data_IF_357973427426
#
_entry.id   IF_357973427426
#
_cell.length_a   1.000
_cell.length_b   1.000
_cell.length_c   1.000
_cell.angle_alpha   90.00
_cell.angle_beta   90.00
_cell.angle_gamma   90.00
#
_symmetry.space_group_name_H-M   'P 1'
#
loop_
_entity.id
_entity.type
_entity.pdbx_description
1 polymer ?
#
# COMPACT_ATOMS: atom_id res chain seq x y z
N UNK A 1 2.25 -24.55 -26.32
CA UNK A 1 0.88 -23.26 -26.50
C UNK A 1 0.27 -23.37 -25.20
N UNK A 2 0.73 -22.29 -24.07
CA UNK A 2 0.04 -22.30 -22.62
C UNK A 2 -1.45 -21.72 -23.19
N UNK A 3 -2.02 -22.96 -21.59
CA UNK A 3 -3.56 -23.07 -21.90
C UNK A 3 -4.43 -22.17 -21.63
N UNK A 4 -4.08 -21.02 -21.45
CA UNK A 4 -4.12 -19.58 -21.08
C UNK A 4 -4.81 -19.58 -22.65
N UNK A 5 -3.73 -19.49 -23.96
CA UNK A 5 -4.30 -18.58 -24.76
C UNK A 5 -5.66 -19.89 -25.53
N UNK A 6 -5.70 -20.95 -25.31
CA UNK A 6 -6.54 -22.28 -25.71
C UNK A 6 -8.02 -21.35 -24.95
N UNK A 7 -7.88 -21.12 -23.99
CA UNK A 7 -8.84 -21.19 -22.87
C UNK A 7 -9.24 -19.64 -23.31
N UNK A 8 -8.93 -18.59 -23.45
CA UNK A 8 -9.50 -16.78 -24.00
C UNK A 8 -9.38 -17.57 -25.12
N UNK A 9 -9.10 -18.00 -26.15
CA UNK A 9 -8.93 -17.75 -27.65
C UNK A 9 -10.21 -18.55 -28.89
N UNK A 10 -10.53 -19.35 -27.91
CA UNK A 10 -10.64 -20.58 -28.06
C UNK A 10 -12.54 -21.46 -27.88
N UNK A 11 -13.41 -21.23 -28.26
CA UNK A 11 -14.93 -21.77 -27.38
C UNK A 11 -15.16 -22.90 -28.19
N UNK A 12 -14.20 -23.73 -28.95
CA UNK A 12 -14.41 -25.55 -29.16
C UNK A 12 -14.19 -26.15 -28.19
N UNK A 13 -15.42 -26.89 -28.03
CA UNK A 13 -15.56 -28.30 -27.04
C UNK A 13 -14.36 -29.04 -27.40
N UNK A 14 -13.55 -29.28 -28.59
CA UNK A 14 -12.43 -30.22 -28.25
C UNK A 14 -11.09 -29.29 -28.11
N UNK A 15 -10.94 -28.34 -28.14
CA UNK A 15 -10.10 -27.58 -27.03
C UNK A 15 -10.19 -27.25 -26.05
N UNK A 16 -11.64 -27.03 -24.97
CA UNK A 16 -12.08 -27.14 -23.91
C UNK A 16 -11.61 -28.72 -22.55
N UNK A 17 -11.75 -29.32 -23.95
CA UNK A 17 -11.30 -30.78 -23.28
C UNK A 17 -9.72 -31.36 -23.24
N UNK A 18 -9.36 -30.40 -24.41
CA UNK A 18 -7.88 -31.04 -24.30
C UNK A 18 -7.08 -29.65 -22.92
N UNK A 19 -7.73 -28.70 -22.72
CA UNK A 19 -7.52 -28.14 -22.18
C UNK A 19 -7.67 -28.31 -20.24
N UNK A 20 -8.77 -28.58 -20.25
CA UNK A 20 -9.37 -29.21 -18.67
C UNK A 20 -8.30 -30.54 -18.74
N UNK A 21 -7.97 -31.12 -19.74
CA UNK A 21 -7.22 -32.72 -19.62
C UNK A 21 -5.72 -32.28 -19.13
N UNK A 22 -5.43 -31.40 -19.71
CA UNK A 22 -3.94 -31.23 -19.38
C UNK A 22 -3.97 -30.27 -18.37
N UNK A 23 -5.06 -29.89 -18.06
CA UNK A 23 -4.81 -28.37 -16.46
C UNK A 23 -6.58 -29.13 -15.77
N UNK A 24 -6.38 -29.63 -14.86
CA UNK A 24 -7.98 -30.09 -14.08
C UNK A 24 -8.60 -28.92 -13.90
N UNK A 25 -7.80 -27.83 -12.93
CA UNK A 25 -7.79 -26.56 -12.49
C UNK A 25 -8.76 -25.71 -13.51
N UNK A 26 -8.73 -25.72 -14.95
CA UNK A 26 -9.73 -24.95 -15.68
C UNK A 26 -10.82 -25.12 -15.96
N UNK A 27 -11.04 -26.29 -15.19
CA UNK A 27 -12.69 -27.02 -14.98
C UNK A 27 -13.60 -26.01 -14.64
N UNK A 28 -13.44 -25.57 -12.85
CA UNK A 28 -14.03 -24.67 -12.18
C UNK A 28 -14.34 -23.17 -13.17
N UNK A 29 -12.78 -22.86 -14.09
CA UNK A 29 -12.92 -21.84 -14.69
C UNK A 29 -13.86 -21.77 -15.54
N UNK A 30 -13.92 -22.74 -16.46
CA UNK A 30 -15.05 -22.69 -17.64
C UNK A 30 -16.77 -23.07 -17.24
N UNK A 31 -16.48 -23.54 -16.04
CA UNK A 31 -18.02 -24.01 -15.50
C UNK A 31 -18.38 -22.18 -15.12
N UNK A 32 -17.93 -21.78 -14.56
CA UNK A 32 -17.93 -20.53 -13.97
C UNK A 32 -17.97 -19.26 -15.04
N UNK A 33 -17.61 -19.49 -15.98
CA UNK A 33 -17.89 -18.55 -17.33
C UNK A 33 -19.01 -18.87 -18.20
N UNK A 34 -19.26 -20.04 -18.20
CA UNK A 34 -20.68 -20.74 -18.52
C UNK A 34 -21.58 -20.20 -18.03
N UNK A 35 -21.48 -20.17 -16.62
CA UNK A 35 -22.55 -19.56 -15.52
C UNK A 35 -22.68 -18.56 -15.56
N UNK A 36 -21.46 -17.09 -15.84
CA UNK A 36 -22.10 -15.94 -16.00
C UNK A 36 -22.23 -15.90 -17.35
N UNK A 37 -22.10 -16.41 -18.51
CA UNK A 37 -22.68 -16.21 -19.79
C UNK A 37 -24.27 -15.65 -19.67
N UNK A 38 -24.73 -16.57 -18.93
CA UNK A 38 -25.93 -16.38 -18.56
C UNK A 38 -26.51 -15.57 -17.46
N UNK A 39 -25.65 -15.41 -16.59
CA UNK A 39 -25.86 -14.48 -15.55
C UNK A 39 -25.23 -13.35 -14.94
N UNK A 40 -24.96 -12.30 -16.52
CA UNK A 40 -24.02 -11.13 -16.56
C UNK A 40 -24.34 -9.86 -15.38
N UNK A 41 -25.18 -9.90 -14.61
CA UNK A 41 -25.68 -9.08 -13.49
C UNK A 41 -24.67 -9.54 -12.26
N UNK A 42 -24.78 -11.00 -11.94
CA UNK A 42 -23.88 -11.62 -11.07
C UNK A 42 -22.70 -11.79 -11.06
N UNK A 43 -22.30 -11.90 -13.00
CA UNK A 43 -20.29 -11.49 -12.99
C UNK A 43 -20.40 -10.45 -12.78
N UNK A 44 -20.55 -9.27 -12.98
CA UNK A 44 -20.90 -7.90 -12.82
C UNK A 44 -20.40 -7.79 -11.00
N UNK A 45 -21.33 -8.40 -10.44
CA UNK A 45 -21.46 -8.31 -8.88
C UNK A 45 -20.38 -8.56 -8.36
N UNK A 46 -20.05 -9.91 -8.51
CA UNK A 46 -18.57 -10.75 -7.94
C UNK A 46 -17.26 -9.75 -8.59
N UNK A 47 -17.25 -9.12 -9.51
CA UNK A 47 -16.13 -8.53 -9.77
C UNK A 47 -16.26 -7.24 -9.05
N UNK A 48 -17.34 -6.44 -8.68
CA UNK A 48 -17.48 -5.26 -8.40
C UNK A 48 -16.92 -5.40 -6.75
N UNK A 49 -18.09 -6.35 -5.84
CA UNK A 49 -17.10 -6.83 -4.57
C UNK A 49 -15.83 -7.19 -4.51
N UNK A 50 -15.32 -7.57 -5.70
CA UNK A 50 -13.58 -8.21 -5.21
C UNK A 50 -13.09 -6.66 -5.25
N UNK A 51 -13.47 -5.92 -6.51
CA UNK A 51 -13.03 -4.72 -6.83
C UNK A 51 -12.68 -4.12 -5.42
N UNK A 52 -14.03 -3.82 -4.47
CA UNK A 52 -14.41 -3.09 -3.31
C UNK A 52 -13.35 -3.52 -2.31
N UNK A 53 -13.78 -4.84 -2.12
CA UNK A 53 -12.50 -5.35 -0.92
C UNK A 53 -11.18 -4.79 -1.19
N UNK A 54 -10.93 -5.13 -2.35
CA UNK A 54 -9.30 -4.64 -2.98
C UNK A 54 -9.03 -3.37 -2.93
N UNK A 55 -9.86 -2.63 -2.99
CA UNK A 55 -9.87 -0.78 -2.54
C UNK A 55 -10.29 -0.67 -0.86
N UNK A 56 -10.78 -0.87 -0.24
CA UNK A 56 -10.51 -1.37 1.05
C UNK A 56 -9.48 -1.34 1.62
N UNK A 57 -9.02 -2.91 1.26
CA UNK A 57 -7.52 -3.34 1.91
C UNK A 57 -6.23 -2.11 1.55
N UNK A 58 -6.16 -1.82 0.42
CA UNK A 58 -5.80 -0.67 -0.55
C UNK A 58 -5.60 1.02 0.60
N UNK A 59 -6.68 1.31 0.57
CA UNK A 59 -6.94 2.37 1.48
C UNK A 59 -6.51 2.11 2.74
N UNK A 60 -6.70 1.15 3.56
CA UNK A 60 -5.90 1.05 5.08
C UNK A 60 -5.21 1.02 4.62
N UNK A 61 -3.98 0.33 4.14
CA UNK A 61 -2.64 0.02 3.66
C UNK A 61 -1.96 1.81 3.30
N UNK A 62 -2.84 2.34 2.59
CA UNK A 62 -1.93 3.41 2.52
C UNK A 62 -2.33 4.57 3.48
N UNK A 63 -3.64 4.40 4.85
CA UNK A 63 -3.27 5.14 5.50
C UNK A 63 -2.58 4.65 6.86
N UNK A 64 -2.31 3.44 6.95
CA UNK A 64 -1.38 2.85 7.75
C UNK A 64 0.41 3.60 7.15
N UNK A 65 0.71 3.60 6.39
CA UNK A 65 1.91 3.78 5.32
C UNK A 65 1.96 5.29 5.78
N UNK A 66 1.23 6.21 5.38
CA UNK A 66 1.29 7.40 6.36
C UNK A 66 0.93 7.56 7.61
N UNK A 67 0.30 7.17 8.70
CA UNK A 67 0.33 7.04 10.03
C UNK A 67 2.13 6.89 10.42
N UNK A 68 2.79 6.01 9.80
CA UNK A 68 3.53 5.49 10.28
C UNK A 68 4.56 6.66 9.63
N UNK A 69 4.58 7.34 8.77
CA UNK A 69 5.45 8.42 8.27
C UNK A 69 4.99 9.91 8.54
N UNK A 70 3.88 10.27 9.68
CA UNK A 70 3.64 10.95 10.06
C UNK A 70 4.43 11.05 11.70
N UNK A 71 4.34 10.04 12.14
CA UNK A 71 5.55 9.45 13.20
C UNK A 71 6.39 10.10 13.52
N UNK A 72 6.70 9.22 12.02
CA UNK A 72 8.54 9.40 11.90
C UNK A 72 8.58 10.94 11.85
N UNK A 73 8.10 11.66 10.91
CA UNK A 73 7.98 12.85 10.95
C UNK A 73 7.85 13.59 12.24
N UNK A 74 6.86 13.34 12.87
CA UNK A 74 6.96 14.31 14.36
C UNK A 74 8.15 14.17 15.12
N UNK A 75 8.57 12.40 15.11
CA UNK A 75 9.73 12.30 16.24
C UNK A 75 10.47 12.89 16.24
N UNK A 76 11.31 13.03 14.00
CA UNK A 76 12.25 13.93 13.94
C UNK A 76 12.34 15.57 14.78
N UNK A 77 10.75 16.07 13.94
CA UNK A 77 10.32 17.24 14.82
C UNK A 77 10.95 17.53 15.93
N UNK A 78 10.35 16.27 17.12
CA UNK A 78 10.83 16.28 18.34
C UNK A 78 11.91 16.74 18.68
N UNK A 79 12.99 15.37 18.03
CA UNK A 79 14.78 16.07 18.35
C UNK A 79 15.38 16.85 17.84
N UNK A 80 14.40 17.61 16.63
CA UNK A 80 15.27 19.10 16.31
C UNK A 80 14.98 20.12 17.23
N UNK A 81 13.53 19.68 17.63
CA UNK A 81 12.97 21.05 19.12
C UNK A 81 14.26 20.49 20.77
N UNK A 82 14.46 19.59 20.73
CA UNK A 82 15.37 19.23 21.76
C UNK A 82 16.78 20.03 21.52
N UNK A 83 17.19 19.80 20.20
CA UNK A 83 18.38 20.38 20.12
C UNK A 83 18.12 21.75 19.92
N UNK A 84 17.53 22.60 19.39
CA UNK A 84 17.37 23.75 19.80
C UNK A 84 17.42 24.61 20.80
N UNK A 85 16.43 23.78 21.60
CA UNK A 85 16.46 24.39 22.85
C UNK A 85 17.87 24.13 24.05
N UNK A 86 18.85 23.03 23.76
CA UNK A 86 20.19 22.80 24.14
C UNK A 86 21.23 23.95 23.68
N UNK A 87 20.84 24.14 22.32
CA UNK A 87 21.35 25.29 21.71
C UNK A 87 21.17 26.40 21.98
N UNK A 88 19.76 26.88 22.53
CA UNK A 88 19.56 28.14 22.98
C UNK A 88 20.13 28.11 24.62
N UNK A 89 20.09 27.10 25.21
CA UNK A 89 20.51 27.09 26.75
C UNK A 89 22.37 27.46 26.65
N UNK A 90 23.12 26.52 25.40
CA UNK A 90 24.32 26.98 25.62
C UNK A 90 24.75 28.13 25.42
N UNK A 91 24.00 29.40 24.01
CA UNK A 91 23.72 30.42 23.89
C UNK A 91 23.72 31.54 24.83
N UNK A 92 22.98 31.05 25.99
CA UNK A 92 22.45 32.05 27.10
C UNK A 92 23.41 31.97 27.92
N UNK A 93 24.30 30.78 28.13
CA UNK A 93 25.30 30.54 29.29
C UNK A 93 26.52 31.11 28.58
N UNK A 94 26.77 31.27 27.60
CA UNK A 94 27.96 31.70 26.63
C UNK A 94 27.67 33.69 26.84
N UNK A 95 26.68 33.93 26.38
CA UNK A 95 26.05 35.20 26.68
C UNK A 95 26.06 35.98 28.43
N UNK A 96 26.04 35.08 29.37
CA UNK A 96 26.27 35.66 30.34
C UNK A 96 27.70 35.06 31.12
N UNK A 97 28.38 34.22 30.02
CA UNK A 97 29.79 34.64 30.70
C UNK A 97 30.75 35.63 29.99
N UNK A 98 30.49 36.25 29.05
CA UNK A 98 30.51 37.07 28.31
C UNK A 98 30.92 38.44 29.14
N UNK A 99 29.64 38.73 29.15
CA UNK A 99 28.74 40.03 30.15
C UNK A 99 29.59 39.74 31.78
N UNK A 100 29.98 38.81 31.98
CA UNK A 100 30.83 38.70 33.71
C UNK A 100 32.18 39.00 33.02
N UNK A 101 32.75 38.71 31.80
CA UNK A 101 34.06 38.57 31.48
C UNK A 101 34.19 40.08 31.47
N UNK A 102 33.13 41.14 30.66
CA UNK A 102 33.13 42.48 30.17
C UNK A 102 33.14 43.42 31.28
N UNK A 103 32.48 42.93 32.57
CA UNK A 103 32.33 43.47 33.89
C UNK A 103 33.88 43.54 34.27
N UNK A 104 34.60 42.27 34.37
CA UNK A 104 36.02 42.13 35.14
C UNK A 104 36.92 42.70 33.98
N UNK A 105 36.51 43.66 32.92
CA UNK A 105 37.56 44.29 32.32
C UNK A 105 37.73 45.84 32.14
N UNK A 106 36.64 46.15 32.74
CA UNK A 106 36.26 47.40 32.55
C UNK A 106 36.41 48.25 34.73
#
# INVERSE_FOLDING_TARGET
MEAWLYFIGSDRPEHICKVIQSFPKFEEIYRDIEYFRYHPKEAVGMFSEALRIMDENTVKYMIDEQAQTIKELTQRIDEQAQTINEQAQIIREQADQIEERDKRIK
#
